data_IF_834748956949
#
_entry.id   IF_834748956949
#
_cell.length_a   1.000
_cell.length_b   1.000
_cell.length_c   1.000
_cell.angle_alpha   90.00
_cell.angle_beta   90.00
_cell.angle_gamma   90.00
#
_symmetry.space_group_name_H-M   'P 1'
#
loop_
_entity.id
_entity.type
_entity.pdbx_description
1 polymer ?
#
# COMPACT_ATOMS: atom_id res chain seq x y z
N UNK A 1 -24.02 15.92 -21.69
CA UNK A 1 -23.16 15.55 -20.66
C UNK A 1 -24.09 16.64 -19.35
N UNK A 2 -24.19 16.03 -18.54
CA UNK A 2 -24.63 17.09 -17.04
C UNK A 2 -23.26 17.65 -16.34
N UNK A 3 -23.49 18.48 -15.62
CA UNK A 3 -22.56 19.51 -15.46
C UNK A 3 -21.53 19.12 -14.17
N UNK A 4 -21.56 17.92 -13.34
CA UNK A 4 -21.38 17.06 -12.72
C UNK A 4 -19.72 16.24 -13.39
N UNK A 5 -20.68 15.52 -14.14
CA UNK A 5 -20.16 14.67 -14.98
C UNK A 5 -18.70 15.40 -15.69
N UNK A 6 -19.35 16.73 -16.04
CA UNK A 6 -18.06 17.45 -17.11
C UNK A 6 -17.25 18.01 -16.15
N UNK A 7 -17.33 18.30 -14.76
CA UNK A 7 -16.44 18.78 -13.89
C UNK A 7 -15.16 17.75 -13.43
N UNK A 8 -15.89 16.75 -13.02
CA UNK A 8 -15.43 15.39 -12.63
C UNK A 8 -13.70 15.03 -14.23
N UNK A 9 -14.95 15.13 -15.27
CA UNK A 9 -14.13 14.91 -16.55
C UNK A 9 -12.62 15.69 -16.78
N UNK A 10 -13.11 16.64 -16.48
CA UNK A 10 -12.08 18.23 -16.73
C UNK A 10 -11.02 17.80 -15.64
N UNK A 11 -11.40 17.09 -14.17
CA UNK A 11 -10.70 16.98 -13.22
C UNK A 11 -9.52 15.96 -13.13
N UNK A 12 -10.16 14.72 -14.26
CA UNK A 12 -9.24 13.66 -14.11
C UNK A 12 -8.38 13.83 -15.83
N UNK A 13 -9.51 14.18 -16.90
CA UNK A 13 -8.29 15.12 -17.41
C UNK A 13 -6.90 16.01 -17.60
N UNK A 14 -7.36 16.60 -16.64
CA UNK A 14 -5.66 17.55 -16.09
C UNK A 14 -4.40 16.57 -15.62
N UNK A 15 -5.18 15.77 -15.09
CA UNK A 15 -4.47 14.85 -14.28
C UNK A 15 -3.31 13.59 -15.26
N UNK A 16 -4.12 13.60 -16.20
CA UNK A 16 -3.30 12.41 -17.15
C UNK A 16 -2.18 12.61 -17.94
N UNK A 17 -1.21 12.35 -17.69
CA UNK A 17 0.34 12.60 -18.38
C UNK A 17 0.22 12.56 -19.52
N UNK A 18 0.74 13.51 -20.51
CA UNK A 18 0.39 13.70 -21.84
C UNK A 18 1.01 12.59 -22.71
N UNK A 19 2.03 11.99 -22.02
CA UNK A 19 2.91 10.53 -22.73
C UNK A 19 1.86 9.40 -22.51
N UNK A 20 1.06 9.12 -21.88
CA UNK A 20 -0.13 8.19 -21.67
C UNK A 20 -1.82 8.44 -22.33
N UNK A 21 -1.77 9.90 -22.63
CA UNK A 21 -3.04 9.90 -22.88
C UNK A 21 -3.73 9.01 -23.56
N UNK A 22 -3.58 8.80 -24.63
CA UNK A 22 -4.03 7.67 -25.80
C UNK A 22 -4.35 6.48 -25.27
N UNK A 23 -3.22 6.03 -25.08
CA UNK A 23 -3.36 5.06 -24.20
C UNK A 23 -4.38 4.46 -23.25
N UNK A 24 -4.97 5.22 -22.28
CA UNK A 24 -5.53 5.34 -21.13
C UNK A 24 -6.99 5.82 -21.58
N UNK A 25 -7.42 6.99 -22.93
CA UNK A 25 -8.39 6.84 -23.51
C UNK A 25 -8.94 6.01 -24.16
N UNK A 26 -8.15 4.96 -24.46
CA UNK A 26 -8.14 3.31 -25.39
C UNK A 26 -8.95 2.49 -24.68
N UNK A 27 -7.62 2.51 -23.26
CA UNK A 27 -8.39 1.75 -22.41
C UNK A 27 -9.68 1.49 -21.39
N UNK A 28 -10.14 3.39 -21.56
CA UNK A 28 -11.37 3.69 -21.27
C UNK A 28 -12.80 3.03 -21.84
N UNK A 29 -12.24 3.01 -23.07
CA UNK A 29 -13.33 2.37 -24.44
C UNK A 29 -15.09 2.74 -24.13
N UNK A 30 -14.74 4.01 -23.95
CA UNK A 30 -16.02 5.00 -24.21
C UNK A 30 -16.38 6.24 -25.61
N UNK A 31 -15.01 6.01 -26.01
CA UNK A 31 -14.95 6.53 -27.46
C UNK A 31 -14.61 5.98 -28.59
N UNK A 32 -14.78 6.05 -29.54
CA UNK A 32 -15.10 4.94 -30.90
C UNK A 32 -13.26 4.65 -31.14
N UNK A 33 -13.01 4.24 -32.22
CA UNK A 33 -11.82 4.24 -32.61
C UNK A 33 -11.63 5.67 -33.76
N UNK A 34 -12.13 5.87 -34.21
CA UNK A 34 -12.74 6.76 -34.98
C UNK A 34 -12.47 8.47 -34.28
N UNK A 35 -12.98 8.44 -33.53
CA UNK A 35 -13.16 9.35 -32.47
C UNK A 35 -11.72 9.61 -32.04
N UNK A 36 -11.03 8.94 -31.72
CA UNK A 36 -9.49 8.96 -30.98
C UNK A 36 -8.39 8.90 -32.08
N UNK A 37 -8.81 8.35 -33.14
CA UNK A 37 -7.73 8.91 -34.33
C UNK A 37 -7.84 10.05 -34.79
N UNK A 38 -9.31 10.94 -34.91
CA UNK A 38 -9.61 12.05 -35.42
C UNK A 38 -8.85 13.14 -34.04
N UNK A 39 -8.08 12.93 -32.89
CA UNK A 39 -7.46 13.78 -31.92
C UNK A 39 -6.29 14.20 -32.28
N UNK A 40 -5.70 15.14 -32.54
CA UNK A 40 -4.10 15.39 -32.34
C UNK A 40 -3.38 15.62 -31.34
N UNK A 41 -2.87 14.44 -30.83
CA UNK A 41 -2.33 14.36 -29.47
C UNK A 41 -0.73 15.23 -29.59
N UNK A 42 -0.28 16.02 -30.68
CA UNK A 42 0.49 16.92 -30.84
C UNK A 42 0.29 18.08 -30.01
N UNK A 43 -0.92 18.49 -30.41
CA UNK A 43 -1.54 19.81 -29.56
C UNK A 43 -0.93 20.03 -27.96
N UNK A 44 -0.76 21.30 -27.61
CA UNK A 44 -0.99 21.71 -26.39
C UNK A 44 -1.84 20.74 -25.56
N UNK A 45 -1.53 20.47 -24.04
CA UNK A 45 -2.54 19.63 -23.75
C UNK A 45 -4.16 19.91 -23.36
N UNK A 46 -4.30 21.26 -23.37
CA UNK A 46 -5.16 21.79 -22.69
C UNK A 46 -6.20 22.15 -23.84
N UNK A 47 -5.70 21.94 -25.05
CA UNK A 47 -6.40 22.02 -26.47
C UNK A 47 -6.90 20.81 -26.38
N UNK A 48 -6.23 19.43 -26.59
CA UNK A 48 -6.33 18.47 -27.07
C UNK A 48 -7.84 17.83 -25.83
N UNK A 49 -7.28 17.97 -24.15
CA UNK A 49 -8.31 18.10 -23.15
C UNK A 49 -9.80 18.77 -23.64
N UNK A 50 -9.90 19.84 -24.03
CA UNK A 50 -11.02 20.53 -25.05
C UNK A 50 -11.61 19.82 -25.66
N UNK A 51 -10.83 19.24 -26.91
CA UNK A 51 -11.34 18.42 -27.90
C UNK A 51 -11.86 17.11 -27.35
N UNK A 52 -11.36 16.64 -26.13
CA UNK A 52 -12.02 15.00 -25.92
C UNK A 52 -13.13 15.49 -25.31
N UNK A 53 -13.31 16.60 -24.38
CA UNK A 53 -14.72 17.15 -23.39
C UNK A 53 -15.93 17.11 -24.85
N UNK A 54 -15.60 17.82 -25.59
CA UNK A 54 -16.40 18.11 -27.17
C UNK A 54 -16.82 16.95 -27.45
N UNK A 55 -16.51 15.51 -27.83
CA UNK A 55 -16.29 14.38 -28.90
C UNK A 55 -16.91 13.45 -26.84
N UNK A 56 -17.01 13.84 -25.99
CA UNK A 56 -18.27 13.32 -24.68
C UNK A 56 -19.21 13.64 -24.72
N UNK A 57 -19.28 15.12 -24.81
CA UNK A 57 -20.58 15.67 -24.89
C UNK A 57 -21.23 15.22 -25.88
N UNK A 58 -20.93 15.11 -27.43
CA UNK A 58 -21.47 14.69 -28.55
C UNK A 58 -21.98 13.62 -28.32
N UNK A 59 -20.82 12.80 -27.66
CA UNK A 59 -21.18 10.81 -27.30
C UNK A 59 -22.57 10.84 -26.05
N UNK A 60 -23.00 11.79 -25.88
CA UNK A 60 -23.40 11.80 -24.56
C UNK A 60 -23.14 11.13 -23.33
N UNK A 61 -21.87 10.66 -22.82
CA UNK A 61 -21.24 10.01 -21.76
C UNK A 61 -21.82 10.79 -20.51
N UNK A 62 -22.44 9.82 -19.32
CA UNK A 62 -23.00 9.88 -18.20
C UNK A 62 -21.91 9.75 -17.38
N UNK A 63 -22.13 10.02 -16.15
CA UNK A 63 -21.14 10.08 -14.92
C UNK A 63 -20.70 8.54 -14.30
N UNK A 64 -21.32 7.77 -14.88
CA UNK A 64 -20.51 6.32 -14.54
C UNK A 64 -19.93 6.08 -15.65
N UNK A 65 -19.90 6.69 -17.39
CA UNK A 65 -18.72 6.26 -17.83
C UNK A 65 -17.42 7.26 -17.53
N UNK A 66 -17.50 8.64 -16.78
CA UNK A 66 -17.18 8.95 -16.65
C UNK A 66 -15.79 8.31 -15.21
N UNK A 67 -16.61 7.96 -14.73
CA UNK A 67 -15.87 7.21 -13.40
C UNK A 67 -15.36 5.61 -14.04
N UNK A 68 -15.40 5.04 -15.18
CA UNK A 68 -14.40 4.44 -15.48
C UNK A 68 -13.43 4.72 -16.08
N UNK A 69 -13.02 5.84 -16.52
CA UNK A 69 -11.69 6.65 -16.78
C UNK A 69 -11.09 7.00 -15.42
N UNK A 70 -11.33 7.10 -14.54
CA UNK A 70 -11.13 7.63 -13.05
C UNK A 70 -10.52 6.19 -12.71
N UNK A 71 -11.23 5.47 -12.79
CA UNK A 71 -11.00 4.19 -12.68
C UNK A 71 -9.43 3.39 -13.33
N UNK A 72 -9.31 3.50 -14.41
CA UNK A 72 -8.44 3.40 -15.52
C UNK A 72 -7.41 3.92 -15.07
N UNK A 73 -7.44 5.55 -14.62
CA UNK A 73 -6.75 6.29 -14.59
C UNK A 73 -5.57 5.50 -12.75
N UNK A 74 -5.88 5.39 -11.95
CA UNK A 74 -6.09 4.95 -10.83
C UNK A 74 -5.20 3.43 -11.04
N UNK A 75 -5.65 2.89 -11.33
CA UNK A 75 -5.17 1.50 -12.01
C UNK A 75 -3.65 1.42 -12.92
N UNK A 76 -3.70 2.34 -13.87
CA UNK A 76 -2.53 2.66 -14.03
C UNK A 76 -1.29 3.78 -13.45
N UNK A 77 -1.73 3.92 -12.43
CA UNK A 77 -0.84 4.79 -11.61
C UNK A 77 -1.74 4.81 -10.29
N UNK A 78 -1.04 3.34 -9.82
CA UNK A 78 -1.55 2.99 -8.51
C UNK A 78 -1.11 3.93 -7.51
N UNK A 79 0.51 4.38 -7.66
CA UNK A 79 1.17 5.19 -6.95
C UNK A 79 0.91 6.85 -6.19
N UNK A 80 -0.28 7.19 -7.09
CA UNK A 80 -0.87 8.06 -6.63
C UNK A 80 -1.79 8.07 -5.45
N UNK A 81 -1.00 8.47 -4.29
CA UNK A 81 -1.68 8.56 -2.79
C UNK A 81 -0.84 7.81 -1.64
N UNK A 82 -1.12 7.80 -0.48
CA UNK A 82 -0.65 6.59 0.26
C UNK A 82 -1.93 5.63 0.42
N UNK A 83 -1.49 4.35 0.55
CA UNK A 83 -2.07 3.56 0.87
C UNK A 83 -2.09 2.52 2.05
N UNK A 84 -3.28 2.28 2.38
CA UNK A 84 -3.44 1.78 3.80
C UNK A 84 -3.51 -0.10 4.22
N UNK A 85 -2.97 -1.10 4.32
CA UNK A 85 -3.18 -2.23 3.90
C UNK A 85 -3.54 -2.86 5.34
N UNK A 86 -4.83 -3.51 4.83
CA UNK A 86 -5.59 -3.87 6.62
C UNK A 86 -5.30 -5.66 5.89
N UNK A 87 -5.89 -6.73 6.43
CA UNK A 87 -5.61 -8.24 6.90
C UNK A 87 -7.10 -8.49 7.32
N UNK A 88 -7.79 -9.39 6.68
CA UNK A 88 -8.66 -10.14 6.91
C UNK A 88 -8.54 -11.50 7.56
N UNK A 89 -9.32 -11.42 8.57
CA UNK A 89 -9.02 -12.52 9.81
C UNK A 89 -10.32 -13.36 10.10
N UNK A 90 -10.22 -14.98 10.78
CA UNK A 90 -11.08 -15.56 10.95
C UNK A 90 -11.67 -16.24 9.84
N UNK A 91 -11.08 -16.72 8.55
CA UNK A 91 -11.61 -17.47 7.54
C UNK A 91 -12.69 -18.38 7.71
N UNK A 92 -13.70 -18.15 7.14
CA UNK A 92 -14.97 -19.28 7.28
C UNK A 92 -14.49 -20.52 6.19
N UNK A 93 -15.14 -21.40 6.05
CA UNK A 93 -14.62 -22.68 5.17
C UNK A 93 -14.72 -22.59 4.01
N UNK A 94 -15.25 -21.29 3.30
CA UNK A 94 -15.89 -20.94 2.33
C UNK A 94 -15.35 -19.54 1.74
N UNK A 95 -14.19 -18.98 2.65
CA UNK A 95 -13.93 -18.05 2.12
C UNK A 95 -12.53 -18.22 0.93
N UNK A 96 -12.44 -18.70 0.86
CA UNK A 96 -11.00 -19.21 0.00
C UNK A 96 -11.99 -19.65 -1.25
N UNK A 97 -13.07 -19.43 -1.43
CA UNK A 97 -13.77 -19.91 -2.71
C UNK A 97 -14.77 -19.38 -3.01
N UNK A 98 -14.40 -17.78 -2.20
CA UNK A 98 -15.53 -16.47 -3.23
C UNK A 98 -15.17 -16.30 -4.43
N UNK A 99 -15.73 -16.82 -5.24
CA UNK A 99 -15.44 -16.05 -6.82
C UNK A 99 -16.09 -14.35 -6.88
N UNK A 100 -15.38 -13.93 -7.82
CA UNK A 100 -15.65 -12.33 -8.32
C UNK A 100 -17.20 -12.01 -8.40
N UNK A 101 -18.34 -13.08 -8.97
CA UNK A 101 -19.40 -12.49 -9.12
C UNK A 101 -20.06 -11.95 -7.77
N UNK A 102 -19.90 -13.53 -6.96
CA UNK A 102 -20.44 -13.72 -5.59
C UNK A 102 -19.91 -11.89 -4.57
N UNK A 103 -18.67 -12.04 -4.73
CA UNK A 103 -18.02 -11.11 -3.45
C UNK A 103 -18.64 -9.72 -3.97
N UNK A 104 -18.93 -9.34 -5.52
CA UNK A 104 -19.69 -8.49 -6.14
C UNK A 104 -20.65 -7.61 -5.70
N UNK A 105 -21.27 -9.11 -6.13
CA UNK A 105 -23.18 -9.03 -5.45
C UNK A 105 -23.37 -8.58 -4.44
N UNK A 106 -22.41 -9.70 -3.51
CA UNK A 106 -23.00 -9.08 -1.73
C UNK A 106 -22.04 -7.84 -1.75
N UNK A 107 -21.00 -7.39 -2.00
CA UNK A 107 -20.57 -6.18 -1.68
C UNK A 107 -21.10 -4.72 -1.79
N UNK A 108 -21.50 -5.03 -3.06
CA UNK A 108 -22.70 -4.01 -3.48
C UNK A 108 -24.08 -3.76 -2.93
N UNK A 109 -24.57 -5.24 -2.53
CA UNK A 109 -25.70 -5.17 -1.55
C UNK A 109 -25.71 -4.63 -0.29
N UNK A 110 -24.65 -4.85 -0.11
CA UNK A 110 -24.24 -5.09 1.68
C UNK A 110 -23.91 -3.33 1.68
N UNK A 111 -23.58 -2.48 0.83
CA UNK A 111 -22.95 -1.20 1.26
C UNK A 111 -23.96 -0.17 0.54
N UNK A 112 -24.85 -0.86 -0.83
CA UNK A 112 -26.38 -0.08 -0.86
C UNK A 112 -27.62 0.04 0.21
N UNK A 113 -27.47 -1.15 0.69
CA UNK A 113 -28.23 -1.31 2.26
C UNK A 113 -28.32 -0.71 3.37
N UNK A 114 -26.75 -0.22 3.91
CA UNK A 114 -26.20 0.51 4.53
C UNK A 114 -26.30 2.30 4.61
N UNK A 115 -25.82 2.14 3.23
CA UNK A 115 -25.50 3.79 2.69
C UNK A 115 -26.91 3.68 1.61
N UNK A 116 -27.42 4.86 2.06
CA UNK A 116 -28.73 5.36 1.00
C UNK A 116 -28.07 5.86 -0.49
N UNK A 117 -26.55 6.56 -0.28
CA UNK A 117 -26.45 6.96 -1.10
C UNK A 117 -24.88 6.77 -1.45
N UNK A 118 -25.17 5.83 -2.21
CA UNK A 118 -23.41 5.36 -2.81
C UNK A 118 -23.01 5.23 -4.20
N UNK A 119 -21.97 5.13 -4.58
CA UNK A 119 -21.90 4.79 -5.68
C UNK A 119 -20.73 4.12 -6.18
N UNK A 120 -20.85 2.06 -5.88
CA UNK A 120 -19.86 1.49 -6.17
C UNK A 120 -19.49 1.19 -7.77
N UNK A 121 -18.08 1.12 -8.08
CA UNK A 121 -17.57 0.39 -8.94
C UNK A 121 -16.66 -0.38 -9.04
N UNK A 122 -16.46 -1.47 -9.12
CA UNK A 122 -16.24 -3.00 -8.97
C UNK A 122 -15.32 -3.72 -10.70
N UNK A 123 -14.13 -3.50 -10.83
CA UNK A 123 -13.25 -3.90 -11.69
C UNK A 123 -12.56 -5.36 -11.09
N UNK A 124 -12.30 -6.31 -11.74
CA UNK A 124 -11.18 -7.63 -11.97
C UNK A 124 -9.96 -7.32 -13.54
N UNK A 125 -9.21 -6.55 -13.19
CA UNK A 125 -8.22 -6.59 -14.13
C UNK A 125 -7.74 -8.30 -14.66
N UNK A 126 -7.23 -8.58 -15.49
CA UNK A 126 -5.94 -9.81 -15.73
C UNK A 126 -5.13 -10.50 -14.39
N UNK A 127 -5.06 -9.17 -14.26
CA UNK A 127 -4.16 -9.23 -13.16
C UNK A 127 -4.47 -10.06 -11.17
N UNK A 128 -5.83 -9.94 -11.93
CA UNK A 128 -5.80 -11.01 -10.73
C UNK A 128 -6.38 -10.13 -9.45
N UNK A 129 -6.56 -8.78 -9.36
CA UNK A 129 -6.86 -7.90 -8.58
C UNK A 129 -8.29 -7.63 -8.72
N UNK A 130 -8.83 -7.14 -7.76
CA UNK A 130 -10.40 -6.69 -7.44
C UNK A 130 -10.28 -5.12 -7.55
N UNK A 131 -9.82 -4.48 -7.64
CA UNK A 131 -10.43 -2.54 -8.28
C UNK A 131 -11.47 -2.16 -7.15
N UNK A 132 -12.06 -1.57 -6.50
CA UNK A 132 -13.29 -1.14 -6.20
C UNK A 132 -12.78 0.30 -6.01
N UNK A 133 -14.10 1.23 -6.67
CA UNK A 133 -13.93 2.41 -5.80
C UNK A 133 -15.54 2.86 -5.89
N UNK A 134 -15.64 3.75 -4.67
CA UNK A 134 -16.48 4.31 -3.79
C UNK A 134 -16.61 5.34 -3.81
N UNK A 135 -17.63 5.90 -3.98
CA UNK A 135 -17.98 7.50 -4.00
C UNK A 135 -19.31 7.37 -2.62
N UNK A 136 -18.69 8.30 -2.08
CA UNK A 136 -19.36 8.48 -0.26
C UNK A 136 -20.62 9.66 -0.42
N UNK A 137 -21.88 8.90 -0.50
CA UNK A 137 -23.05 10.17 0.13
C UNK A 137 -23.20 10.14 1.49
N UNK A 138 -24.38 10.87 2.25
CA UNK A 138 -24.74 10.58 2.98
C UNK A 138 -26.59 10.86 3.08
N UNK A 139 -27.02 11.28 3.86
CA UNK A 139 -28.81 10.79 4.11
C UNK A 139 -29.21 12.11 3.45
N UNK A 140 -28.29 13.13 3.22
CA UNK A 140 -28.94 14.35 2.83
C UNK A 140 -27.96 14.76 1.53
N UNK A 141 -27.25 14.25 1.19
CA UNK A 141 -26.23 14.79 -0.13
C UNK A 141 -25.88 13.49 -0.76
N UNK A 142 -25.74 13.55 -2.22
CA UNK A 142 -25.61 12.65 -3.42
C UNK A 142 -23.67 12.62 -3.03
N UNK A 143 -23.96 11.39 -3.78
CA UNK A 143 -22.27 10.88 -3.69
C UNK A 143 -21.38 11.67 -3.72
N UNK A 144 -20.32 11.94 -3.15
CA UNK A 144 -19.02 12.88 -3.49
C UNK A 144 -17.95 12.01 -4.37
N UNK A 145 -18.38 12.09 -5.70
CA UNK A 145 -17.46 11.43 -6.54
C UNK A 145 -16.00 12.35 -6.94
N UNK A 146 -15.50 13.28 -6.27
CA UNK A 146 -14.43 14.45 -6.13
C UNK A 146 -13.30 13.68 -5.35
N UNK A 147 -14.01 12.78 -3.90
CA UNK A 147 -12.83 12.47 -2.79
C UNK A 147 -13.31 10.40 -3.04
N UNK A 148 -13.55 10.14 -3.87
CA UNK A 148 -13.70 8.47 -3.89
C UNK A 148 -12.78 7.81 -2.93
N UNK A 149 -12.83 6.97 -2.47
CA UNK A 149 -12.68 5.97 -1.84
C UNK A 149 -11.69 4.62 -2.65
N UNK A 150 -10.53 4.26 -2.38
CA UNK A 150 -10.44 3.20 -3.57
C UNK A 150 -9.90 2.26 -2.51
N UNK A 151 -9.82 0.76 -2.92
CA UNK A 151 -9.86 -0.42 -2.24
C UNK A 151 -9.28 -1.05 -3.36
N UNK A 152 -7.87 -2.61 -3.20
CA UNK A 152 -7.39 -3.49 -3.81
C UNK A 152 -6.99 -4.35 -3.22
N UNK A 153 -8.12 -5.27 -3.80
CA UNK A 153 -8.45 -6.64 -2.47
C UNK A 153 -7.87 -8.10 -3.96
N UNK A 154 -6.89 -9.03 -3.63
CA UNK A 154 -6.62 -9.80 -3.92
C UNK A 154 -7.67 -11.13 -3.41
N UNK A 155 -8.31 -11.78 -4.22
CA UNK A 155 -9.47 -12.88 -3.67
C UNK A 155 -9.35 -13.94 -2.52
N UNK A 156 -7.79 -14.40 -3.25
CA UNK A 156 -7.37 -15.63 -2.64
C UNK A 156 -6.29 -15.41 -1.43
N UNK A 157 -6.08 -13.97 -1.39
CA UNK A 157 -5.47 -13.70 0.05
C UNK A 157 -6.44 -12.93 1.08
N UNK A 158 -5.76 -12.54 2.37
CA UNK A 158 -6.52 -12.33 3.67
C UNK A 158 -6.15 -10.50 3.05
N UNK A 159 -5.56 -10.13 1.96
CA UNK A 159 -4.98 -8.69 2.41
C UNK A 159 -5.83 -7.75 1.37
N UNK A 160 -6.05 -6.17 1.74
CA UNK A 160 -7.13 -5.48 1.17
C UNK A 160 -6.42 -3.89 1.63
N UNK A 161 -5.35 -3.30 0.25
CA UNK A 161 -5.28 -2.11 0.45
C UNK A 161 -6.17 -0.81 0.14
N UNK A 162 -6.54 0.06 0.92
CA UNK A 162 -7.01 1.09 1.10
C UNK A 162 -6.80 2.80 0.88
N UNK A 163 -7.37 3.64 0.03
CA UNK A 163 -6.70 4.85 0.12
C UNK A 163 -8.10 5.59 -0.39
N UNK A 164 -7.66 6.80 0.34
CA UNK A 164 -8.65 8.06 0.80
C UNK A 164 -9.91 7.19 1.65
N UNK A 165 -10.18 6.88 2.40
CA UNK A 165 -11.00 6.35 3.66
C UNK A 165 -11.27 7.19 4.78
N UNK A 166 -11.99 7.81 5.21
CA UNK A 166 -12.24 8.38 6.32
C UNK A 166 -13.16 7.78 7.29
N UNK A 167 -12.60 8.69 8.28
CA UNK A 167 -13.12 7.48 9.80
C UNK A 167 -14.31 7.90 9.81
N UNK A 168 -15.49 8.26 8.67
CA UNK A 168 -16.63 8.24 8.99
C UNK A 168 -17.57 7.02 8.33
N UNK A 169 -16.63 7.09 7.31
CA UNK A 169 -17.35 5.68 6.05
C UNK A 169 -16.03 4.08 6.55
N UNK A 170 -15.30 4.04 7.38
CA UNK A 170 -14.57 3.03 7.86
C UNK A 170 -15.38 2.07 8.01
N UNK A 171 -16.27 1.63 9.06
CA UNK A 171 -17.49 0.93 9.73
C UNK A 171 -18.16 0.15 8.49
N UNK A 172 -18.45 1.02 7.89
CA UNK A 172 -19.32 0.69 6.13
C UNK A 172 -18.74 0.19 5.36
N UNK A 173 -17.37 0.30 4.98
CA UNK A 173 -16.75 -0.34 4.28
C UNK A 173 -15.92 -1.57 4.61
N UNK A 174 -15.74 -1.83 6.29
CA UNK A 174 -15.01 -3.31 6.55
C UNK A 174 -16.31 -4.21 6.51
N UNK A 175 -17.46 -3.17 7.26
CA UNK A 175 -18.65 -4.73 7.29
C UNK A 175 -18.49 -5.26 5.74
N UNK A 176 -19.09 -4.21 4.68
CA UNK A 176 -18.74 -4.49 3.58
C UNK A 176 -17.68 -5.69 2.87
N UNK A 177 -16.40 -5.65 3.12
CA UNK A 177 -15.61 -6.36 2.90
C UNK A 177 -15.22 -7.71 3.61
N UNK A 178 -15.76 -7.88 4.83
CA UNK A 178 -15.73 -8.67 6.09
C UNK A 178 -17.09 -9.94 5.16
N UNK A 179 -17.78 -9.14 5.61
CA UNK A 179 -19.22 -10.15 4.69
C UNK A 179 -18.88 -10.56 3.64
N UNK A 180 -18.45 -9.83 2.32
CA UNK A 180 -18.30 -10.05 0.34
C UNK A 180 -17.59 -11.71 0.15
N UNK A 181 -16.34 -11.08 1.62
CA UNK A 181 -14.95 -12.29 1.89
C UNK A 181 -15.46 -13.47 2.46
N UNK A 182 -16.23 -13.50 3.06
CA UNK A 182 -16.74 -14.32 4.56
C UNK A 182 -15.83 -14.58 5.38
N UNK A 183 -15.25 -13.71 6.41
CA UNK A 183 -13.90 -13.32 6.84
C UNK A 183 -14.93 -12.88 8.28
N UNK A 184 -14.39 -13.04 9.11
CA UNK A 184 -15.04 -12.39 10.66
C UNK A 184 -14.99 -11.59 10.91
N UNK A 185 -13.57 -11.09 10.87
CA UNK A 185 -12.96 -9.59 11.00
C UNK A 185 -11.77 -8.98 10.20
N UNK A 186 -11.88 -7.44 10.08
CA UNK A 186 -10.65 -6.74 9.38
C UNK A 186 -10.21 -6.11 10.37
N UNK A 187 -8.44 -6.43 10.20
CA UNK A 187 -7.42 -5.35 11.37
C UNK A 187 -6.55 -5.03 10.17
N UNK A 188 -5.92 -3.82 10.99
CA UNK A 188 -4.95 -2.88 10.82
C UNK A 188 -3.64 -3.85 10.53
N UNK A 189 -3.04 -4.18 9.45
CA UNK A 189 -1.92 -4.55 9.07
C UNK A 189 -0.60 -4.18 9.42
N UNK A 190 -0.81 -2.67 9.89
CA UNK A 190 0.11 -1.53 10.02
C UNK A 190 1.12 -1.59 9.14
N UNK A 191 1.14 -1.70 8.05
CA UNK A 191 1.89 -1.02 6.51
C UNK A 191 1.26 0.28 6.08
N UNK A 192 2.13 0.98 5.77
CA UNK A 192 1.29 2.34 4.87
C UNK A 192 2.53 2.63 4.04
N UNK A 193 2.19 3.06 2.88
CA UNK A 193 2.94 3.43 1.53
C UNK A 193 2.37 3.84 0.42
N UNK A 194 3.14 4.09 -0.61
CA UNK A 194 2.56 4.97 -1.76
C UNK A 194 2.76 4.03 -3.02
N UNK A 195 3.92 3.00 -3.00
CA UNK A 195 4.09 1.60 -3.92
C UNK A 195 3.31 0.59 -3.10
N UNK A 196 1.49 0.53 -3.97
CA UNK A 196 1.01 -0.80 -3.62
C UNK A 196 1.31 -1.92 -4.32
N UNK A 197 1.85 -2.31 -5.39
CA UNK A 197 2.89 -3.22 -5.79
C UNK A 197 4.01 -3.76 -4.98
N UNK A 198 4.83 -2.57 -3.92
CA UNK A 198 6.15 -2.63 -2.82
C UNK A 198 5.38 -3.43 -1.35
N UNK A 199 3.85 -2.44 -1.55
CA UNK A 199 3.27 -3.17 0.10
C UNK A 199 2.78 -4.55 -0.42
N UNK A 200 2.20 -5.07 -1.31
CA UNK A 200 1.62 -6.35 -1.79
C UNK A 200 2.79 -7.22 -1.46
N UNK A 201 4.05 -6.89 -2.40
CA UNK A 201 5.03 -7.91 -2.33
C UNK A 201 5.79 -8.14 -1.36
N UNK A 202 5.89 -7.01 -0.20
CA UNK A 202 6.34 -7.00 1.09
C UNK A 202 5.13 -7.86 1.95
N UNK A 203 3.69 -7.67 1.96
CA UNK A 203 3.07 -8.16 2.87
C UNK A 203 2.92 -10.52 2.04
N UNK A 204 3.05 -9.97 0.88
CA UNK A 204 2.67 -11.48 0.58
C UNK A 204 3.94 -12.06 -0.08
N UNK A 205 4.89 -11.69 0.80
CA UNK A 205 6.09 -12.15 0.53
C UNK A 205 7.17 -12.53 -0.77
N UNK A 206 6.53 -12.35 -1.93
CA UNK A 206 6.49 -11.74 -3.31
C UNK A 206 7.94 -11.07 -3.35
N UNK A 207 8.80 -11.08 -3.26
CA UNK A 207 9.97 -10.48 -3.41
C UNK A 207 11.03 -11.31 -3.08
N UNK A 208 12.38 -11.20 -4.01
CA UNK A 208 13.72 -12.04 -3.22
C UNK A 208 14.28 -11.63 -2.32
N UNK A 209 13.66 -12.12 -1.18
CA UNK A 209 14.34 -11.84 0.26
C UNK A 209 15.32 -13.08 0.52
N UNK A 210 16.34 -13.04 -0.38
CA UNK A 210 17.53 -14.57 -0.46
C UNK A 210 18.62 -13.90 1.18
N UNK A 211 18.01 -14.67 2.28
CA UNK A 211 19.13 -14.41 3.34
C UNK A 211 20.47 -15.14 2.52
N UNK A 212 21.26 -15.49 2.68
CA UNK A 212 22.47 -15.68 2.71
C UNK A 212 22.16 -17.33 3.72
N UNK A 213 21.98 -18.95 2.52
CA UNK A 213 22.36 -19.69 3.35
C UNK A 213 24.15 -19.79 2.84
N UNK A 214 23.89 -20.51 4.61
CA UNK A 214 25.94 -20.23 4.84
C UNK A 214 26.80 -21.14 3.46
N UNK A 215 26.20 -21.15 2.04
CA UNK A 215 27.16 -21.77 1.49
C UNK A 215 26.89 -21.11 0.37
N UNK A 216 27.85 -19.16 0.62
CA UNK A 216 28.06 -18.42 -1.26
C UNK A 216 29.66 -18.68 -0.91
N UNK A 217 29.97 -19.67 -1.59
CA UNK A 217 31.40 -19.40 -2.28
C UNK A 217 32.06 -18.22 -2.69
N UNK A 218 32.51 -17.59 -1.75
CA UNK A 218 33.70 -16.67 -2.19
C UNK A 218 34.29 -16.75 -3.39
N UNK A 219 33.75 -16.06 -4.04
CA UNK A 219 33.89 -15.39 -5.89
C UNK A 219 35.40 -14.50 -5.67
N UNK A 220 36.48 -14.53 -5.39
CA UNK A 220 37.82 -14.42 -5.61
C UNK A 220 37.72 -12.82 -6.60
N UNK A 221 37.61 -11.65 -6.26
CA UNK A 221 37.98 -10.89 -7.22
C UNK A 221 39.46 -10.49 -7.76
N UNK A 222 40.41 -10.89 -8.80
CA UNK A 222 41.85 -10.78 -9.13
C UNK A 222 41.95 -9.38 -9.54
N UNK A 223 42.50 -9.00 -8.71
CA UNK A 223 43.03 -7.34 -8.83
C UNK A 223 44.67 -7.00 -8.28
N UNK A 224 45.15 -6.72 -8.73
CA UNK A 224 46.99 -6.99 -8.04
C UNK A 224 47.12 -5.98 -7.29
N UNK A 225 48.18 -6.61 -5.92
CA UNK A 225 47.83 -5.79 -4.74
C UNK A 225 48.99 -4.38 -4.98
N UNK A 226 47.96 -3.00 -4.14
CA UNK A 226 49.12 -2.29 -3.42
C UNK A 226 49.04 -3.52 -2.07
N UNK A 227 50.12 -3.03 -0.76
CA UNK A 227 50.83 -4.00 0.11
C UNK A 227 49.48 -4.55 0.50
N UNK A 228 50.10 -5.98 0.33
CA UNK A 228 48.78 -7.05 0.36
C UNK A 228 48.29 -7.71 1.58
N UNK A 229 48.27 -7.22 3.04
CA UNK A 229 47.78 -6.83 3.94
C UNK A 229 46.81 -6.03 4.31
N UNK A 230 47.35 -4.77 3.83
CA UNK A 230 45.84 -3.97 4.15
C UNK A 230 44.69 -4.00 3.28
N UNK A 231 44.84 -4.49 2.07
CA UNK A 231 43.98 -4.16 0.81
C UNK A 231 43.37 -5.85 1.51
N UNK A 232 43.76 -7.06 1.66
CA UNK A 232 43.26 -7.89 2.54
C UNK A 232 42.08 -7.82 3.61
N UNK A 233 42.74 -6.84 4.58
CA UNK A 233 41.99 -6.56 6.09
C UNK A 233 40.91 -5.41 5.42
N UNK A 234 40.79 -4.37 4.95
CA UNK A 234 39.91 -3.75 3.99
C UNK A 234 38.69 -4.83 3.20
N UNK A 235 39.00 -5.46 2.67
CA UNK A 235 38.40 -6.39 1.55
C UNK A 235 37.62 -7.23 3.04
N UNK A 236 38.21 -8.18 3.65
CA UNK A 236 37.47 -8.71 4.63
C UNK A 236 36.38 -7.89 5.17
N UNK A 237 37.19 -6.85 5.83
CA UNK A 237 35.84 -6.07 6.70
C UNK A 237 34.72 -5.43 5.58
N UNK A 238 34.98 -4.97 4.29
CA UNK A 238 34.30 -4.66 4.35
C UNK A 238 33.34 -6.28 3.20
N UNK A 239 33.71 -6.80 3.05
CA UNK A 239 32.45 -8.17 2.76
C UNK A 239 31.74 -8.29 4.11
N UNK A 240 32.51 -8.56 5.33
CA UNK A 240 32.07 -8.60 6.56
C UNK A 240 30.39 -7.71 6.33
N UNK A 241 30.45 -6.07 6.13
CA UNK A 241 29.86 -4.96 6.42
C UNK A 241 28.52 -5.70 5.08
N UNK A 242 28.98 -6.20 4.52
CA UNK A 242 28.12 -6.54 3.12
C UNK A 242 27.17 -7.65 3.86
N UNK A 243 27.59 -8.65 4.20
CA UNK A 243 27.25 -10.15 4.56
C UNK A 243 26.20 -9.24 4.99
N UNK A 244 26.34 -8.93 6.48
CA UNK A 244 25.24 -8.30 7.31
C UNK A 244 24.01 -7.60 6.88
N UNK A 245 24.63 -6.71 5.95
CA UNK A 245 23.09 -5.86 5.65
C UNK A 245 22.71 -6.81 4.49
N UNK A 246 23.43 -7.98 3.99
CA UNK A 246 22.03 -9.21 3.38
C UNK A 246 21.88 -9.83 3.89
N UNK A 247 22.12 -10.21 5.17
CA UNK A 247 21.65 -11.00 6.21
C UNK A 247 19.96 -10.40 6.40
N UNK A 248 20.28 -8.94 7.00
CA UNK A 248 19.48 -8.22 7.36
C UNK A 248 18.15 -7.27 6.56
N UNK A 249 18.51 -7.26 5.63
CA UNK A 249 17.73 -7.06 4.36
C UNK A 249 17.59 -7.73 3.49
N UNK A 250 18.09 -8.88 3.19
CA UNK A 250 17.95 -9.60 1.57
C UNK A 250 19.11 -8.95 0.68
N UNK A 251 19.82 -9.99 -0.51
CA UNK A 251 20.52 -9.95 -1.46
C UNK A 251 19.94 -9.39 -2.34
N UNK A 252 18.63 -9.55 -2.44
CA UNK A 252 17.27 -9.14 -3.43
C UNK A 252 17.02 -7.88 -3.64
N UNK A 253 15.98 -7.40 -4.82
CA UNK A 253 15.50 -5.88 -4.95
C UNK A 253 14.53 -5.85 -3.93
N UNK A 254 14.88 -5.11 -2.80
CA UNK A 254 13.69 -4.48 -2.01
C UNK A 254 12.62 -3.91 -2.27
N UNK A 255 11.97 -4.02 -1.11
CA UNK A 255 10.16 -3.57 -2.02
C UNK A 255 10.60 -1.82 -1.70
N UNK A 256 10.23 -1.48 -2.29
CA UNK A 256 10.07 0.51 -2.20
C UNK A 256 9.12 1.00 -1.19
N UNK A 257 10.04 1.23 -0.15
CA UNK A 257 9.09 2.18 1.19
C UNK A 257 9.66 3.03 1.40
N UNK A 258 8.79 3.98 2.04
CA UNK A 258 8.69 5.54 1.71
C UNK A 258 9.19 6.00 3.77
N UNK A 259 8.97 5.26 4.26
CA UNK A 259 8.94 5.60 6.09
C UNK A 259 8.82 4.04 6.73
N UNK A 260 9.34 4.56 8.00
CA UNK A 260 9.15 3.27 9.28
C UNK A 260 8.73 4.20 10.36
N UNK A 261 7.76 3.92 10.93
CA UNK A 261 7.12 4.68 12.56
C UNK A 261 7.47 3.76 13.76
N UNK A 262 8.13 4.23 14.49
CA UNK A 262 8.89 3.47 16.08
C UNK A 262 7.91 4.39 16.92
N UNK A 263 6.70 3.87 17.72
CA UNK A 263 6.29 4.60 18.67
C UNK A 263 6.62 4.01 19.78
N UNK A 264 7.41 4.57 20.77
CA UNK A 264 7.66 3.90 22.22
C UNK A 264 6.55 4.51 22.85
N UNK A 265 5.97 3.03 23.98
CA UNK A 265 5.04 3.35 25.44
C UNK A 265 6.13 2.91 26.43
N UNK A 266 6.88 3.63 27.26
CA UNK A 266 7.38 3.49 28.18
C UNK A 266 7.38 3.90 29.77
N UNK A 267 7.75 3.47 30.89
CA UNK A 267 7.86 4.42 31.89
C UNK A 267 9.38 4.75 32.39
N UNK A 268 9.70 5.72 32.59
CA UNK A 268 11.07 6.10 33.13
C UNK A 268 11.84 5.07 34.05
N UNK A 269 12.59 4.89 34.05
CA UNK A 269 13.62 3.73 35.07
C UNK A 269 14.99 4.88 35.60
N UNK A 270 14.61 5.68 36.09
CA UNK A 270 16.37 6.64 36.44
C UNK A 270 16.16 5.89 37.90
N UNK A 271 17.53 5.58 38.52
CA UNK A 271 18.38 5.69 39.20
C UNK A 271 17.93 6.58 40.82
N UNK A 272 17.75 7.82 40.39
CA UNK A 272 18.19 8.92 41.57
C UNK A 272 16.41 9.15 42.36
N UNK A 273 16.30 9.36 43.65
CA UNK A 273 15.48 8.65 44.62
C UNK A 273 14.37 10.55 44.24
N UNK A 274 14.00 10.97 43.28
CA UNK A 274 13.23 11.63 42.80
C UNK A 274 12.16 11.92 42.30
N UNK A 275 11.26 11.98 42.27
CA UNK A 275 10.00 12.82 41.59
C UNK A 275 9.37 12.62 40.35
N UNK A 276 10.10 12.05 39.61
CA UNK A 276 9.78 10.91 37.91
C UNK A 276 9.26 9.59 37.69
N UNK A 277 10.23 8.58 39.07
CA UNK A 277 10.07 7.10 38.72
C UNK A 277 9.19 6.56 39.60
N UNK A 278 7.99 7.57 40.20
CA UNK A 278 6.47 7.28 41.12
C UNK A 278 5.59 7.78 40.20
N UNK A 279 5.49 7.87 38.78
CA UNK A 279 4.73 8.88 38.25
C UNK A 279 3.91 7.46 37.71
N UNK A 280 3.12 7.09 37.53
CA UNK A 280 2.17 6.06 36.62
C UNK A 280 2.44 6.78 35.24
N UNK A 281 2.76 7.52 34.69
CA UNK A 281 2.94 8.30 33.41
C UNK A 281 3.68 7.64 32.55
N UNK A 282 3.01 6.97 31.43
CA UNK A 282 3.69 6.58 30.20
C UNK A 282 4.58 8.01 29.31
N UNK A 283 6.25 7.41 29.17
CA UNK A 283 6.97 8.13 28.49
C UNK A 283 6.66 7.87 26.92
N UNK A 284 6.05 8.74 26.11
CA UNK A 284 5.58 8.63 24.68
C UNK A 284 7.16 9.49 23.56
N UNK A 285 7.62 8.49 22.90
CA UNK A 285 8.51 8.86 21.78
C UNK A 285 7.88 8.51 20.55
N UNK A 286 8.24 9.20 19.46
CA UNK A 286 7.94 8.78 17.95
C UNK A 286 9.32 8.96 17.20
N UNK A 287 9.75 7.78 16.92
CA UNK A 287 10.95 7.55 15.76
C UNK A 287 10.20 7.39 14.40
N UNK A 288 10.45 8.41 13.17
CA UNK A 288 10.17 8.25 12.18
C UNK A 288 11.12 8.32 10.81
N UNK A 289 11.26 7.45 10.33
CA UNK A 289 12.49 7.29 9.33
C UNK A 289 11.79 7.71 8.17
N UNK A 290 12.39 8.16 7.05
CA UNK A 290 11.64 8.69 6.20
C UNK A 290 12.82 8.76 4.78
N UNK A 291 13.30 8.07 3.61
CA UNK A 291 13.33 7.90 2.41
C UNK A 291 12.85 7.69 1.21
N UNK A 292 12.96 8.31 0.16
CA UNK A 292 12.61 8.12 -1.58
C UNK A 292 12.27 6.38 -1.78
N UNK A 293 13.58 5.21 -0.70
CA UNK A 293 13.61 4.22 -0.81
C UNK A 293 14.14 3.46 0.52
N UNK A 294 12.83 3.91 1.83
CA UNK A 294 14.11 3.59 2.81
C UNK A 294 14.65 2.24 3.21
N UNK A 295 14.39 0.75 2.81
CA UNK A 295 14.54 -0.12 3.25
C UNK A 295 16.32 -0.53 2.13
N UNK A 296 16.33 0.08 0.96
CA UNK A 296 17.96 0.55 0.08
C UNK A 296 18.60 1.17 0.83
N UNK A 297 18.00 2.19 1.49
CA UNK A 297 18.76 3.70 2.48
C UNK A 297 19.71 2.83 3.43
N UNK A 298 18.96 2.19 4.05
CA UNK A 298 19.33 1.29 5.30
C UNK A 298 19.63 0.02 4.99
N UNK A 299 20.27 -0.52 3.93
CA UNK A 299 20.89 -1.70 3.43
C UNK A 299 22.18 -1.03 2.97
N UNK A 300 22.18 0.74 2.38
CA UNK A 300 23.52 0.77 2.08
C UNK A 300 24.06 1.25 2.95
N UNK A 301 23.67 1.90 4.35
CA UNK A 301 24.22 2.35 5.86
C UNK A 301 24.51 1.43 6.74
N UNK A 302 24.68 -0.03 6.38
CA UNK A 302 25.12 -1.41 6.80
C UNK A 302 26.16 -1.73 6.32
N UNK A 303 26.10 -1.38 5.11
CA UNK A 303 26.84 -2.06 3.91
C UNK A 303 28.43 -0.75 3.83
N UNK A 304 27.75 0.72 4.00
CA UNK A 304 29.31 1.14 4.20
C UNK A 304 29.69 1.41 5.34
N UNK A 305 29.23 0.80 5.88
CA UNK A 305 29.35 1.16 7.85
C UNK A 305 28.97 2.39 8.21
N UNK A 306 28.19 2.86 7.53
CA UNK A 306 27.76 4.33 8.68
C UNK A 306 26.78 3.80 9.86
N UNK A 307 26.31 2.77 9.85
CA UNK A 307 25.84 2.39 11.22
C UNK A 307 27.13 1.34 12.28
N UNK A 308 27.18 1.50 13.03
CA UNK A 308 27.91 0.82 14.04
C UNK A 308 27.22 -0.58 14.27
N UNK A 309 27.79 -1.78 14.25
CA UNK A 309 27.32 -3.22 15.31
C UNK A 309 26.10 -3.98 13.98
N UNK A 310 25.42 -4.61 14.59
CA UNK A 310 24.21 -5.78 13.78
C UNK A 310 23.25 -4.55 13.50
N UNK A 311 22.85 -4.27 12.28
CA UNK A 311 21.63 -4.29 12.25
C UNK A 311 20.08 -4.16 13.26
N UNK A 312 20.26 -3.46 13.52
CA UNK A 312 18.79 -3.31 14.98
C UNK A 312 18.10 -4.45 14.70
N UNK A 313 17.61 -5.72 15.19
CA UNK A 313 16.08 -6.45 14.98
C UNK A 313 14.81 -5.53 14.76
N UNK A 314 14.97 -4.07 15.20
CA UNK A 314 13.72 -3.38 14.73
C UNK A 314 13.72 -2.79 13.20
N UNK A 315 14.57 -2.44 12.87
CA UNK A 315 15.05 -2.03 11.69
C UNK A 315 14.93 -3.25 10.49
N UNK A 316 15.73 -4.40 11.29
CA UNK A 316 15.32 -5.86 10.30
C UNK A 316 14.43 -6.46 9.88
N UNK A 317 13.00 -6.14 11.17
CA UNK A 317 11.91 -6.79 11.13
C UNK A 317 10.91 -6.07 10.40
N UNK A 318 11.04 -5.30 9.71
CA UNK A 318 10.50 -4.46 8.57
C UNK A 318 10.15 -5.23 7.60
N UNK A 319 10.90 -6.32 6.73
CA UNK A 319 10.95 -7.05 5.91
C UNK A 319 10.33 -8.33 6.33
N UNK A 320 10.90 -9.23 7.26
CA UNK A 320 9.95 -10.18 8.03
C UNK A 320 8.65 -10.09 8.76
N UNK A 321 8.64 -9.28 8.97
CA UNK A 321 6.79 -8.40 9.66
C UNK A 321 6.04 -8.28 8.63
N UNK A 322 6.71 -7.00 7.54
CA UNK A 322 5.77 -6.77 6.44
C UNK A 322 4.89 -5.31 7.07
N UNK A 323 5.45 -4.73 8.02
CA UNK A 323 4.98 -3.86 8.51
C UNK A 323 5.88 -2.71 8.65
N UNK A 324 5.50 -1.64 8.75
CA UNK A 324 6.35 -0.02 8.83
C UNK A 324 5.71 0.63 10.12
N UNK A 325 4.57 0.36 11.10
CA UNK A 325 4.51 1.02 12.03
C UNK A 325 4.87 0.08 13.08
N UNK A 326 5.27 0.13 14.01
CA UNK A 326 5.18 -0.44 15.43
C UNK A 326 5.09 -0.01 16.57
N UNK A 327 4.64 -0.12 17.29
CA UNK A 327 4.12 -0.20 18.77
C UNK A 327 4.98 -0.79 19.97
N UNK A 328 6.23 -0.17 20.27
CA UNK A 328 6.92 -0.71 21.54
C UNK A 328 6.65 -0.46 22.97
N UNK A 329 5.85 -1.06 23.71
CA UNK A 329 4.86 -0.43 25.13
C UNK A 329 5.92 -1.85 25.92
N UNK A 330 6.38 -1.41 27.21
CA UNK A 330 6.97 -2.11 28.32
C UNK A 330 5.59 -3.48 28.69
N UNK A 331 6.35 -4.40 28.88
CA UNK A 331 5.32 -5.62 29.03
C UNK A 331 4.79 -5.90 30.77
N UNK A 332 3.83 -5.08 30.82
CA UNK A 332 3.40 -5.22 32.28
C UNK A 332 3.40 -6.39 32.81
N UNK A 333 4.05 -6.93 33.97
CA UNK A 333 4.11 -8.03 34.82
C UNK A 333 2.66 -8.32 35.22
N UNK A 334 1.73 -8.78 34.75
CA UNK A 334 0.24 -9.39 35.01
C UNK A 334 -0.41 -9.43 33.80
N UNK A 335 -0.33 -9.15 32.61
CA UNK A 335 -1.67 -9.06 31.37
C UNK A 335 -1.05 -10.68 30.81
N UNK A 336 -1.84 -11.87 31.48
CA UNK A 336 -1.78 -13.09 30.86
C UNK A 336 -2.75 -13.11 29.97
N UNK A 337 -1.72 -13.52 28.87
CA UNK A 337 -2.65 -13.56 27.53
C UNK A 337 -4.07 -14.49 27.72
N UNK A 338 -5.36 -13.81 27.78
CA UNK A 338 -6.81 -14.66 27.34
C UNK A 338 -6.17 -15.51 26.24
N UNK A 339 -6.12 -16.90 26.18
CA UNK A 339 -6.10 -17.77 25.37
C UNK A 339 -7.43 -17.86 25.34
N UNK A 340 -8.60 -18.37 24.19
CA UNK A 340 -9.80 -18.84 24.68
C UNK A 340 -9.76 -20.01 25.09
N UNK A 341 -10.32 -20.46 26.15
CA UNK A 341 -10.56 -21.64 26.39
C UNK A 341 -11.20 -22.60 25.23
N UNK A 342 -10.67 -23.60 24.70
CA UNK A 342 -11.61 -25.09 24.25
C UNK A 342 -12.07 -25.76 24.98
N UNK A 343 -13.68 -25.38 24.99
CA UNK A 343 -14.12 -26.01 25.51
C UNK A 343 -14.45 -27.58 24.29
N UNK A 344 -14.34 -28.95 25.54
CA UNK A 344 -14.57 -30.10 25.10
C UNK A 344 -16.07 -30.43 24.57
#
# INVERSE_FOLDING_TARGET
>A
MDEQSRAILQRILRRLPSKKTQSMLRAWGCLSAEQLEDLDYTQPKWLLLENVIFKCEESRLRLKDVTKLEMVYYMENPNQGTWHAFKLTGAEDEALSVDFTQFKEMFVAHLEEVVKHVSVRIKKPEDGAVWIRIAWGDNFTKPNHFKPTYAVHYLQTPYVFILNLTAKHKPYLYQALVLSTRYVSINEAHLTGRSLAAMRDLLMKQYQQVFPNQERTLKERNALPSHPNIDREHAEFAEGKHQMACEAFGDGTVPKLETAVYKLETRYRGSSNNTLSDRDELFRGVVKFSSPSLLESLRHCASTGMSEGPVTPLLSSITQKGRNLFVIAEKVPGSTSRTPARKT
#
